data_IF_536844664708
#
_entry.id   IF_536844664708
#
_cell.length_a   1.000
_cell.length_b   1.000
_cell.length_c   1.000
_cell.angle_alpha   90.00
_cell.angle_beta   90.00
_cell.angle_gamma   90.00
#
_symmetry.space_group_name_H-M   'P 1'
#
loop_
_entity.id
_entity.type
_entity.pdbx_description
1 polymer ?
#
# COMPACT_ATOMS: atom_id res chain seq x y z
N UNK A 1 -18.47 8.18 8.68
CA UNK A 1 -18.75 7.16 9.17
C UNK A 1 -18.23 7.33 10.01
N UNK A 2 -18.69 7.36 11.77
CA UNK A 2 -18.21 6.86 12.50
C UNK A 2 -17.62 5.26 12.40
N UNK A 3 -16.67 4.83 13.03
CA UNK A 3 -16.80 3.63 13.41
C UNK A 3 -18.26 2.21 14.06
N UNK A 4 -19.17 2.77 14.48
CA UNK A 4 -20.52 2.27 14.66
C UNK A 4 -21.38 2.05 13.35
N UNK A 5 -20.98 3.50 12.68
CA UNK A 5 -21.77 3.61 10.98
C UNK A 5 -21.56 2.18 9.84
N UNK A 6 -20.53 2.20 10.24
CA UNK A 6 -19.72 0.76 9.32
C UNK A 6 -20.13 -0.76 10.30
N UNK A 7 -20.15 -0.63 11.05
CA UNK A 7 -21.01 -1.93 11.73
C UNK A 7 -21.87 -2.10 11.53
N UNK A 8 -23.12 -1.11 12.00
CA UNK A 8 -24.80 -1.12 11.29
C UNK A 8 -24.59 -1.76 10.07
N UNK A 9 -24.12 -0.60 9.08
CA UNK A 9 -24.66 -0.87 7.67
C UNK A 9 -23.66 -2.44 6.89
N UNK A 10 -22.69 -3.20 7.59
CA UNK A 10 -22.07 -3.81 6.77
C UNK A 10 -21.45 -5.10 7.65
N UNK A 11 -22.03 -4.90 8.93
CA UNK A 11 -22.24 -6.11 9.80
C UNK A 11 -20.29 -6.15 10.89
N UNK A 12 -20.26 -6.83 11.55
CA UNK A 12 -19.14 -6.71 12.55
C UNK A 12 -17.64 -7.64 11.65
N UNK A 13 -18.20 -8.36 11.24
CA UNK A 13 -17.26 -8.61 10.01
C UNK A 13 -16.52 -7.92 9.07
N UNK A 14 -17.32 -7.24 8.60
CA UNK A 14 -16.66 -6.25 7.74
C UNK A 14 -15.84 -4.84 8.70
N UNK A 15 -16.64 -4.40 9.53
CA UNK A 15 -16.44 -3.09 10.64
C UNK A 15 -14.75 -4.13 10.81
N UNK A 16 -14.57 -4.95 11.19
CA UNK A 16 -13.06 -5.42 11.71
C UNK A 16 -12.13 -5.46 10.72
N UNK A 17 -12.62 -6.05 9.62
CA UNK A 17 -11.83 -5.47 8.50
C UNK A 17 -11.18 -4.07 8.28
N UNK A 18 -12.35 -3.47 8.21
CA UNK A 18 -12.00 -2.01 8.30
C UNK A 18 -11.23 -1.18 9.50
N UNK A 19 -10.99 -1.96 10.58
CA UNK A 19 -10.20 -1.40 11.72
C UNK A 19 -8.84 -1.95 11.54
N UNK A 20 -8.51 -3.25 11.44
CA UNK A 20 -7.48 -4.18 11.14
C UNK A 20 -6.58 -2.90 9.65
N UNK A 21 -6.94 -2.55 9.29
CA UNK A 21 -6.55 -1.44 7.40
C UNK A 21 -6.23 -0.38 7.72
N UNK A 22 -7.27 0.57 9.01
CA UNK A 22 -7.11 1.80 9.40
C UNK A 22 -6.28 2.41 9.76
N UNK A 23 -5.11 3.02 9.35
CA UNK A 23 -3.93 4.08 10.32
C UNK A 23 -4.55 4.64 11.14
N UNK A 24 -3.86 4.53 12.40
CA UNK A 24 -3.89 5.86 13.33
C UNK A 24 -3.51 6.72 12.95
N UNK A 25 -4.20 7.62 12.84
CA UNK A 25 -3.77 9.33 12.12
C UNK A 25 -3.54 9.91 13.07
N UNK A 26 -3.33 10.04 14.29
CA UNK A 26 -2.80 10.54 15.63
C UNK A 26 -0.98 10.31 15.51
N UNK A 27 -1.10 9.64 15.12
CA UNK A 27 0.62 9.35 14.53
C UNK A 27 1.06 9.64 13.59
N UNK A 28 3.05 10.28 14.12
CA UNK A 28 3.66 11.09 12.57
C UNK A 28 3.67 9.80 11.05
N UNK A 29 3.90 10.28 10.04
CA UNK A 29 3.60 9.64 9.16
C UNK A 29 4.95 8.64 8.63
N UNK A 30 5.77 8.93 9.47
CA UNK A 30 6.70 7.87 9.46
C UNK A 30 6.49 6.80 10.62
N UNK A 31 5.53 6.78 11.58
CA UNK A 31 5.45 5.76 12.53
C UNK A 31 4.40 4.99 11.88
N UNK A 32 3.34 5.77 11.31
CA UNK A 32 2.22 4.76 10.47
C UNK A 32 3.08 4.06 9.39
N UNK A 33 3.84 4.28 8.75
CA UNK A 33 4.35 3.78 7.81
C UNK A 33 5.29 2.21 8.34
N UNK A 34 6.08 2.73 9.31
CA UNK A 34 6.98 1.67 10.08
C UNK A 34 5.46 0.49 10.75
N UNK A 35 4.86 0.98 11.28
CA UNK A 35 3.72 0.43 11.74
C UNK A 35 2.76 -0.92 10.80
N UNK A 36 2.75 -0.15 9.31
CA UNK A 36 2.27 -1.10 8.34
C UNK A 36 3.20 -2.23 8.52
N UNK A 37 4.44 -1.85 8.19
CA UNK A 37 5.38 -3.08 8.48
C UNK A 37 5.30 -3.91 9.08
N UNK A 38 5.60 -3.12 10.33
CA UNK A 38 5.29 -4.49 11.84
C UNK A 38 4.26 -5.30 11.91
N UNK A 39 3.00 -4.44 11.58
CA UNK A 39 1.93 -5.34 12.00
C UNK A 39 0.97 -6.35 10.49
N UNK A 40 1.83 -5.78 9.60
CA UNK A 40 1.03 -6.83 8.34
C UNK A 40 1.75 -8.13 8.49
N UNK A 41 2.61 -8.49 9.29
CA UNK A 41 2.41 -10.12 9.44
C UNK A 41 1.63 -10.63 10.39
N UNK A 42 0.86 -10.07 11.15
CA UNK A 42 -0.33 -10.52 12.23
C UNK A 42 -1.52 -10.24 11.47
N UNK A 43 -1.44 -9.64 10.50
CA UNK A 43 -3.11 -9.30 10.05
C UNK A 43 -4.00 -11.00 9.73
N UNK A 44 -4.82 -10.75 9.52
CA UNK A 44 -5.95 -12.04 8.76
C UNK A 44 -5.73 -12.25 7.50
N UNK A 45 -5.96 -13.31 7.15
CA UNK A 45 -6.09 -13.66 6.22
C UNK A 45 -6.64 -12.92 5.02
N UNK A 46 -8.19 -12.39 5.52
CA UNK A 46 -8.80 -10.90 4.30
C UNK A 46 -8.00 -10.00 4.33
N UNK A 47 -7.40 -9.44 5.88
CA UNK A 47 -6.85 -8.10 5.75
C UNK A 47 -5.60 -8.17 4.80
N UNK A 48 -4.69 -9.24 4.97
CA UNK A 48 -3.77 -9.46 3.81
C UNK A 48 -3.81 -8.91 2.36
N UNK A 49 -5.06 -9.96 1.84
CA UNK A 49 -5.30 -9.61 0.32
C UNK A 49 -5.69 -8.47 0.42
N UNK A 50 -6.64 -7.81 1.39
CA UNK A 50 -7.30 -6.51 1.17
C UNK A 50 -6.17 -5.23 0.90
N UNK A 51 -4.89 -5.70 1.96
CA UNK A 51 -3.70 -4.80 1.73
C UNK A 51 -2.79 -4.82 0.69
N UNK A 52 -2.35 -6.20 0.38
CA UNK A 52 -1.76 -6.62 -0.65
C UNK A 52 -2.54 -5.56 -2.26
N UNK A 53 -3.88 -5.95 -2.50
CA UNK A 53 -4.68 -5.36 -3.27
C UNK A 53 -4.05 -3.96 -3.54
N UNK A 54 -4.18 -3.23 -1.98
CA UNK A 54 -4.49 -1.86 -2.14
C UNK A 54 -2.98 -1.37 -2.19
N UNK A 55 -2.05 -2.26 -1.96
CA UNK A 55 -0.69 -2.02 -2.87
C UNK A 55 -0.49 -1.81 -3.99
N UNK A 56 -1.22 -3.00 -4.31
CA UNK A 56 -0.66 -3.01 -5.95
C UNK A 56 -1.15 -1.91 -6.81
N UNK A 57 -2.86 -1.42 -6.59
CA UNK A 57 -3.20 -0.17 -7.08
C UNK A 57 -2.27 0.97 -6.98
N UNK A 58 -1.67 1.31 -5.47
CA UNK A 58 -1.05 2.25 -5.40
C UNK A 58 0.50 2.50 -6.01
N UNK A 59 0.75 0.80 -6.10
CA UNK A 59 2.42 1.25 -7.02
C UNK A 59 2.23 1.52 -8.03
N UNK A 60 0.66 0.63 -9.10
CA UNK A 60 1.02 0.79 -10.42
C UNK A 60 0.28 2.48 -10.16
N UNK A 61 -0.03 3.42 -9.71
CA UNK A 61 -0.63 5.08 -9.67
C UNK A 61 1.16 5.62 -9.42
N UNK A 62 1.74 5.34 -8.68
CA UNK A 62 3.22 5.81 -8.72
C UNK A 62 4.32 5.46 -10.00
N UNK A 63 3.59 4.61 -10.35
CA UNK A 63 4.91 4.32 -11.87
C UNK A 63 3.76 4.91 -13.13
N UNK A 64 2.74 4.92 -13.06
CA UNK A 64 1.81 5.33 -14.05
C UNK A 64 1.20 6.51 -14.48
N UNK A 65 0.99 7.21 -12.90
CA UNK A 65 0.18 8.62 -13.28
C UNK A 65 0.76 8.82 -11.67
N UNK A 66 2.37 9.23 -11.37
CA UNK A 66 2.42 9.73 -9.84
C UNK A 66 1.92 11.18 -9.51
N UNK A 67 1.75 10.96 -8.25
CA UNK A 67 1.29 12.79 -7.75
C UNK A 67 2.28 13.59 -7.99
N UNK A 68 1.86 14.81 -8.51
CA UNK A 68 2.75 15.48 -9.20
C UNK A 68 3.92 16.31 -8.86
N UNK A 69 3.92 15.88 -7.51
CA UNK A 69 4.86 16.62 -6.42
C UNK A 69 5.78 15.92 -5.98
N UNK A 70 5.80 15.00 -6.02
CA UNK A 70 6.66 13.63 -5.86
C UNK A 70 7.88 13.29 -6.52
N UNK A 71 9.19 13.89 -5.97
CA UNK A 71 10.58 13.50 -6.60
C UNK A 71 10.66 12.39 -6.88
N UNK A 72 11.52 11.53 -7.93
CA UNK A 72 11.57 10.25 -8.11
C UNK A 72 12.47 9.29 -6.73
N UNK A 73 13.19 9.82 -5.97
CA UNK A 73 13.58 9.22 -4.89
C UNK A 73 12.52 8.79 -4.31
N UNK A 74 11.36 10.16 -3.65
CA UNK A 74 10.29 9.61 -2.95
C UNK A 74 9.46 8.80 -3.46
N UNK A 75 9.50 8.81 -4.72
CA UNK A 75 8.68 7.47 -5.48
C UNK A 75 10.06 6.11 -5.28
N UNK A 76 10.69 6.18 -5.50
CA UNK A 76 11.42 4.38 -5.04
C UNK A 76 11.53 4.61 -3.10
N UNK A 77 11.45 5.52 -2.70
CA UNK A 77 11.24 4.75 -1.38
C UNK A 77 10.30 4.44 -0.85
N UNK A 78 9.09 4.84 -1.82
CA UNK A 78 7.41 4.69 -1.50
C UNK A 78 7.54 3.28 -1.75
N UNK A 79 7.96 2.66 -3.37
CA UNK A 79 7.80 1.63 -4.24
C UNK A 79 8.63 0.38 -2.66
N UNK A 80 9.74 0.77 -2.59
CA UNK A 80 10.66 0.00 -1.53
C UNK A 80 9.92 -0.15 -0.21
N UNK A 81 9.21 0.72 0.37
CA UNK A 81 8.35 0.96 1.43
C UNK A 81 7.00 -0.26 1.54
N UNK A 82 6.08 -0.23 0.18
CA UNK A 82 5.57 -1.44 -0.49
C UNK A 82 5.38 -2.65 0.14
N UNK A 83 6.79 -3.01 -0.93
CA UNK A 83 7.66 -4.20 -0.84
C UNK A 83 8.10 -4.91 0.55
N UNK A 84 8.42 -4.11 1.41
CA UNK A 84 8.44 -4.28 3.32
C UNK A 84 7.08 -4.91 3.59
N UNK A 85 6.22 -3.97 3.02
CA UNK A 85 4.57 -4.57 3.86
C UNK A 85 4.13 -5.87 3.37
N UNK A 86 4.26 -5.70 1.97
CA UNK A 86 3.31 -6.48 0.84
C UNK A 86 4.54 -8.11 1.74
N UNK A 87 5.23 -8.00 2.15
CA UNK A 87 6.31 -9.60 2.27
C UNK A 87 5.75 -9.69 3.46
N UNK A 88 5.25 -9.47 4.61
CA UNK A 88 4.29 -9.38 5.48
C UNK A 88 3.16 -9.92 5.29
N UNK A 89 2.60 -9.76 3.84
CA UNK A 89 1.37 -10.35 3.67
C UNK A 89 1.24 -11.34 2.95
N UNK A 90 2.71 -11.69 2.00
CA UNK A 90 2.27 -12.86 1.66
C UNK A 90 1.91 -14.49 1.86
N UNK A 91 1.60 -15.24 1.21
CA UNK A 91 0.92 -16.31 1.21
C UNK A 91 -0.35 -17.04 1.27
N UNK A 92 -1.03 -15.79 1.09
CA UNK A 92 -2.59 -15.66 1.73
C UNK A 92 -3.24 -16.05 -0.01
N UNK A 93 -2.87 -15.85 -0.50
CA UNK A 93 -3.22 -15.64 -2.06
C UNK A 93 -2.11 -15.29 -2.87
N UNK A 94 -1.99 -16.66 -3.62
CA UNK A 94 -0.53 -16.67 -4.69
C UNK A 94 -0.77 -15.88 -6.17
N UNK A 95 -2.18 -15.91 -6.44
CA UNK A 95 -2.47 -14.69 -7.78
C UNK A 95 -2.69 -13.02 -7.39
N UNK A 96 -2.60 -12.58 -5.83
CA UNK A 96 -2.63 -11.42 -5.25
C UNK A 96 -1.20 -10.99 -5.25
N UNK A 97 -0.50 -11.97 -5.18
CA UNK A 97 1.02 -12.09 -4.56
C UNK A 97 1.79 -11.68 -6.20
N UNK A 98 1.45 -13.00 -7.04
CA UNK A 98 2.31 -12.31 -8.46
C UNK A 98 1.93 -11.14 -8.75
N UNK A 99 0.61 -10.83 -9.04
CA UNK A 99 0.40 -9.75 -9.63
C UNK A 99 0.64 -8.41 -8.92
N UNK A 100 1.06 -8.55 -7.74
CA UNK A 100 1.97 -7.82 -7.37
C UNK A 100 3.28 -7.07 -7.43
N UNK A 101 4.15 -8.74 -7.77
CA UNK A 101 5.23 -8.47 -8.13
C UNK A 101 5.59 -8.14 -9.67
N UNK A 102 4.45 -8.21 -10.31
CA UNK A 102 4.25 -7.76 -11.84
C UNK A 102 4.36 -6.45 -11.89
N UNK A 103 3.11 -5.52 -11.33
CA UNK A 103 3.11 -4.40 -11.23
C UNK A 103 4.75 -3.42 -10.57
N UNK A 104 5.12 -4.09 -9.18
CA UNK A 104 6.45 -3.75 -8.91
C UNK A 104 7.55 -3.07 -9.84
N UNK A 105 7.93 -4.83 -10.74
CA UNK A 105 9.21 -4.63 -11.40
C UNK A 105 8.40 -3.54 -12.86
N UNK A 106 7.21 -3.63 -13.24
CA UNK A 106 6.65 -2.73 -14.32
C UNK A 106 6.15 -0.74 -13.99
N UNK A 107 6.69 -0.91 -12.34
CA UNK A 107 6.79 0.41 -11.81
C UNK A 107 8.21 1.01 -12.04
N UNK A 108 9.20 -0.17 -11.27
CA UNK A 108 10.32 0.08 -11.42
C UNK A 108 11.03 0.77 -12.50
N UNK A 109 10.71 -0.39 -13.78
CA UNK A 109 10.99 0.01 -15.39
C UNK A 109 10.57 1.24 -15.78
N UNK A 110 9.43 1.67 -15.26
CA UNK A 110 8.68 3.06 -15.72
C UNK A 110 9.40 4.17 -15.21
N UNK A 111 9.81 3.99 -13.67
CA UNK A 111 10.56 5.14 -12.66
C UNK A 111 12.25 5.24 -13.53
N UNK A 112 12.87 3.96 -14.49
CA UNK A 112 13.83 4.19 -14.63
C UNK A 112 14.32 4.47 -15.82
N UNK A 113 13.24 4.87 -16.98
CA UNK A 113 13.17 5.31 -18.01
C UNK A 113 12.35 6.92 -18.52
N UNK A 114 11.90 6.91 -17.34
CA UNK A 114 11.49 8.52 -16.49
C UNK A 114 12.38 9.25 -15.75
N UNK A 115 13.25 9.60 -16.10
CA UNK A 115 14.55 10.22 -15.16
C UNK A 115 13.73 11.67 -15.12
N UNK A 116 12.85 11.99 -14.77
CA UNK A 116 11.93 12.90 -14.57
C UNK A 116 11.96 14.15 -15.32
N UNK A 117 10.93 14.85 -15.33
CA UNK A 117 11.61 16.37 -16.35
C UNK A 117 11.76 16.76 -15.20
N UNK A 118 12.94 17.42 -15.84
CA UNK A 118 14.08 18.59 -15.05
C UNK A 118 13.28 19.53 -14.07
N UNK A 119 13.84 19.87 -13.03
CA UNK A 119 13.60 20.86 -12.11
C UNK A 119 12.72 22.30 -13.00
N UNK A 120 11.86 22.43 -12.69
CA UNK A 120 11.25 23.83 -13.21
C UNK A 120 10.57 24.73 -11.50
N UNK A 121 12.18 25.84 -11.61
CA UNK A 121 12.28 27.06 -10.47
C UNK A 121 12.49 26.51 -9.40
#
# INVERSE_FOLDING_TARGET
AEPSDIEREFGPRVRGLVDALTDDKSLRSRERKRLQVVQAPHLEPDAKMIKIADKTANVYDVGDDPPSRWPLERRRDYLEWTERVVAGCRGVNEALDSRYDAVLVEARARLEADPAPGGAE
#
